data_IF_085102522915
#
_entry.id   IF_085102522915
#
_cell.length_a   1.000
_cell.length_b   1.000
_cell.length_c   1.000
_cell.angle_alpha   90.00
_cell.angle_beta   90.00
_cell.angle_gamma   90.00
#
_symmetry.space_group_name_H-M   'P 1'
#
loop_
_entity.id
_entity.type
_entity.pdbx_description
1 polymer ?
#
# COMPACT_ATOMS: atom_id res chain seq x y z
N UNK A 1 -63.84 2.67 -43.28
CA UNK A 1 -63.24 2.72 -41.88
C UNK A 1 -61.53 3.28 -41.59
N UNK A 2 -60.80 3.33 -43.18
CA UNK A 2 -59.77 3.90 -42.71
C UNK A 2 -59.63 5.74 -42.62
N UNK A 3 -60.35 6.81 -42.56
CA UNK A 3 -60.93 7.60 -42.60
C UNK A 3 -60.56 8.10 -41.27
N UNK A 4 -61.70 7.14 -40.22
CA UNK A 4 -61.63 7.36 -38.68
C UNK A 4 -60.86 6.61 -38.10
N UNK A 5 -59.86 5.81 -38.13
CA UNK A 5 -58.76 5.47 -37.87
C UNK A 5 -57.06 6.27 -37.98
N UNK A 6 -57.28 7.19 -39.19
CA UNK A 6 -56.26 8.17 -39.28
C UNK A 6 -56.58 9.30 -38.95
N UNK A 7 -57.59 10.05 -37.99
CA UNK A 7 -57.99 10.75 -37.48
C UNK A 7 -57.77 10.93 -36.48
N UNK A 8 -57.84 9.59 -35.65
CA UNK A 8 -57.76 9.03 -34.21
C UNK A 8 -56.03 9.12 -34.06
N UNK A 9 -55.19 8.35 -34.94
CA UNK A 9 -53.77 8.59 -34.95
C UNK A 9 -53.24 9.87 -34.93
N UNK A 10 -54.12 10.94 -35.60
CA UNK A 10 -53.68 12.36 -35.81
C UNK A 10 -53.52 12.93 -34.59
N UNK A 11 -55.30 12.54 -33.64
CA UNK A 11 -55.36 12.84 -32.64
C UNK A 11 -54.62 12.93 -31.49
N UNK A 12 -54.20 11.33 -31.56
CA UNK A 12 -53.56 11.21 -30.48
C UNK A 12 -51.97 11.52 -30.47
N UNK A 13 -51.40 11.87 -31.93
CA UNK A 13 -49.93 12.41 -32.25
C UNK A 13 -49.87 14.03 -31.88
N UNK A 14 -50.95 14.68 -31.85
CA UNK A 14 -50.76 15.99 -31.42
C UNK A 14 -50.93 15.89 -29.74
N UNK A 15 -51.78 15.05 -29.13
CA UNK A 15 -51.69 15.20 -27.53
C UNK A 15 -50.59 14.91 -27.52
N UNK A 16 -49.32 14.07 -27.60
CA UNK A 16 -48.46 13.22 -27.12
C UNK A 16 -47.30 14.50 -27.47
N UNK A 17 -47.32 15.02 -28.51
CA UNK A 17 -46.26 16.32 -28.93
C UNK A 17 -46.70 17.20 -27.63
N UNK A 18 -47.77 17.88 -27.72
CA UNK A 18 -48.90 19.34 -26.62
C UNK A 18 -48.09 18.41 -25.13
N UNK A 19 -48.22 17.54 -24.63
CA UNK A 19 -47.83 16.53 -23.22
C UNK A 19 -46.24 16.82 -23.03
N UNK A 20 -45.91 16.34 -24.21
CA UNK A 20 -44.25 16.10 -23.88
C UNK A 20 -43.32 17.58 -24.20
N UNK A 21 -43.85 18.84 -24.80
CA UNK A 21 -43.98 20.54 -24.71
C UNK A 21 -44.15 21.07 -23.59
N UNK A 22 -44.74 21.11 -22.96
CA UNK A 22 -45.20 21.13 -21.67
C UNK A 22 -44.01 20.22 -20.53
N UNK A 23 -43.99 19.41 -20.36
CA UNK A 23 -43.16 18.98 -19.82
C UNK A 23 -41.79 19.44 -19.67
N UNK A 24 -41.63 19.35 -20.83
CA UNK A 24 -39.70 20.08 -21.30
C UNK A 24 -40.24 21.75 -20.88
N UNK A 25 -41.20 22.06 -21.31
CA UNK A 25 -41.56 23.48 -20.56
C UNK A 25 -41.13 23.79 -19.53
N UNK A 26 -41.83 23.14 -18.18
CA UNK A 26 -41.65 23.07 -16.97
C UNK A 26 -40.70 22.37 -16.52
N UNK A 27 -39.65 22.01 -16.99
CA UNK A 27 -38.33 21.20 -16.46
C UNK A 27 -37.35 21.86 -16.04
N UNK A 28 -36.93 21.70 -14.81
CA UNK A 28 -35.67 22.19 -14.30
C UNK A 28 -34.69 21.88 -15.25
N UNK A 29 -34.24 21.43 -15.93
CA UNK A 29 -33.47 21.35 -17.02
C UNK A 29 -32.92 22.63 -17.43
N UNK A 30 -31.91 23.26 -17.43
CA UNK A 30 -31.42 24.73 -17.70
C UNK A 30 -31.63 25.19 -18.93
N UNK A 31 -31.24 24.31 -19.92
CA UNK A 31 -31.29 23.96 -21.64
C UNK A 31 -32.48 24.16 -22.16
N UNK A 32 -33.57 22.90 -22.05
CA UNK A 32 -34.55 22.55 -23.09
C UNK A 32 -35.36 23.36 -22.49
N UNK A 33 -35.97 24.46 -21.37
CA UNK A 33 -37.00 25.07 -22.21
C UNK A 33 -36.66 26.18 -22.68
N UNK A 34 -35.46 26.69 -22.92
CA UNK A 34 -35.03 28.00 -23.85
C UNK A 34 -35.09 27.78 -25.20
N UNK A 35 -34.24 26.07 -25.53
CA UNK A 35 -35.08 25.61 -26.73
C UNK A 35 -35.97 25.84 -27.23
N UNK A 36 -37.29 25.20 -26.49
CA UNK A 36 -38.29 25.09 -26.78
C UNK A 36 -39.02 26.41 -27.19
N UNK A 37 -38.76 27.79 -26.13
CA UNK A 37 -38.65 29.09 -25.77
C UNK A 37 -38.30 29.97 -27.03
N UNK A 38 -37.46 29.36 -27.38
CA UNK A 38 -36.56 30.42 -28.56
C UNK A 38 -37.64 30.28 -29.91
N UNK A 39 -37.55 31.54 -30.81
CA UNK A 39 -38.33 31.80 -31.69
C UNK A 39 -37.54 31.76 -32.81
N UNK A 40 -36.28 32.99 -32.75
CA UNK A 40 -35.02 32.87 -33.68
C UNK A 40 -34.36 31.46 -33.84
N UNK A 41 -34.17 31.23 -34.84
CA UNK A 41 -33.51 29.84 -35.31
C UNK A 41 -32.00 29.82 -35.13
N UNK A 42 -30.95 30.66 -34.94
CA UNK A 42 -29.78 30.72 -34.48
C UNK A 42 -30.00 30.83 -33.12
N UNK A 43 -30.32 30.96 -31.90
CA UNK A 43 -30.62 31.47 -30.66
C UNK A 43 -31.59 29.50 -30.21
N UNK A 44 -31.75 29.02 -30.99
CA UNK A 44 -32.21 27.76 -30.76
C UNK A 44 -31.40 26.78 -30.82
N UNK A 45 -30.75 26.94 -32.02
CA UNK A 45 -29.66 26.19 -32.67
C UNK A 45 -27.92 26.68 -31.43
N UNK A 46 -27.42 27.78 -31.08
CA UNK A 46 -27.54 28.00 -29.79
C UNK A 46 -27.42 27.37 -28.62
N UNK A 47 -28.75 27.24 -28.28
CA UNK A 47 -29.00 26.59 -26.94
C UNK A 47 -28.90 25.12 -27.31
N UNK A 48 -29.12 24.88 -28.14
CA UNK A 48 -29.49 23.24 -28.52
C UNK A 48 -27.64 22.76 -28.44
N UNK A 49 -26.89 23.44 -29.07
CA UNK A 49 -25.32 23.56 -29.16
C UNK A 49 -24.51 22.94 -27.88
N UNK A 50 -25.00 24.29 -27.16
CA UNK A 50 -24.16 24.03 -25.62
C UNK A 50 -25.05 23.31 -24.78
N UNK A 51 -26.30 23.00 -24.55
CA UNK A 51 -27.18 21.71 -23.71
C UNK A 51 -26.50 20.93 -24.41
N UNK A 52 -26.11 19.51 -25.76
CA UNK A 52 -25.20 18.84 -25.60
C UNK A 52 -23.73 18.59 -25.62
N UNK A 53 -23.33 19.75 -25.54
CA UNK A 53 -21.76 19.95 -25.14
C UNK A 53 -21.98 20.28 -23.68
N UNK A 54 -22.62 20.52 -22.75
CA UNK A 54 -22.31 20.63 -21.47
C UNK A 54 -22.70 19.01 -20.86
N UNK A 55 -23.86 18.43 -21.31
CA UNK A 55 -24.43 17.11 -21.51
C UNK A 55 -23.04 16.21 -21.60
N UNK A 56 -22.37 16.53 -22.54
CA UNK A 56 -21.29 15.08 -23.30
C UNK A 56 -19.94 15.77 -21.87
N UNK A 57 -19.72 16.88 -21.40
CA UNK A 57 -18.79 16.99 -20.68
C UNK A 57 -19.50 16.42 -19.36
N UNK A 58 -20.59 17.04 -19.28
CA UNK A 58 -20.96 16.06 -17.89
C UNK A 58 -20.63 14.87 -17.54
N UNK A 59 -21.28 13.73 -18.79
CA UNK A 59 -21.20 12.97 -18.88
C UNK A 59 -19.40 11.94 -18.73
N UNK A 60 -18.44 12.45 -19.23
CA UNK A 60 -17.02 12.69 -19.56
C UNK A 60 -16.42 12.58 -17.80
N UNK A 61 -17.06 13.88 -17.25
CA UNK A 61 -16.52 14.17 -16.01
C UNK A 61 -17.24 13.15 -14.50
N UNK A 62 -18.51 12.43 -15.29
CA UNK A 62 -19.04 11.20 -14.29
C UNK A 62 -17.96 9.90 -14.35
N UNK A 63 -17.90 9.68 -15.55
CA UNK A 63 -17.29 8.36 -15.58
C UNK A 63 -16.21 8.87 -15.72
N UNK A 64 -15.05 9.83 -15.36
CA UNK A 64 -13.44 9.80 -14.95
C UNK A 64 -13.98 10.11 -13.31
N UNK A 65 -14.64 10.76 -12.61
CA UNK A 65 -14.84 10.59 -11.56
C UNK A 65 -15.70 9.10 -10.82
N UNK A 66 -16.20 7.99 -11.92
CA UNK A 66 -16.41 6.67 -11.41
C UNK A 66 -15.11 6.01 -11.64
N UNK A 67 -14.30 5.86 -12.55
CA UNK A 67 -13.06 5.35 -12.88
C UNK A 67 -12.17 5.79 -11.44
N UNK A 68 -12.05 7.20 -10.91
CA UNK A 68 -10.65 7.39 -10.46
C UNK A 68 -11.50 6.88 -9.37
N UNK A 69 -12.79 6.73 -8.94
CA UNK A 69 -13.04 5.91 -6.86
C UNK A 69 -12.61 4.60 -7.23
N UNK A 70 -12.92 3.60 -8.21
CA UNK A 70 -12.72 2.20 -8.35
C UNK A 70 -11.25 2.51 -8.95
N UNK A 71 -10.00 3.49 -9.46
CA UNK A 71 -9.11 2.66 -9.06
C UNK A 71 -8.36 2.60 -7.25
N UNK A 72 -8.98 2.89 -6.54
CA UNK A 72 -9.06 2.78 -4.95
C UNK A 72 -7.34 3.56 -4.93
N UNK A 73 -7.44 4.63 -5.29
CA UNK A 73 -5.48 5.44 -5.04
C UNK A 73 -6.11 6.15 -3.82
N UNK A 74 -4.65 5.83 -2.95
CA UNK A 74 -4.55 5.88 -1.40
C UNK A 74 -3.66 7.23 -1.43
N UNK A 75 -4.08 8.39 -0.86
CA UNK A 75 -3.21 9.43 -0.60
C UNK A 75 -2.42 9.12 0.71
N UNK A 76 -1.02 9.10 1.15
CA UNK A 76 -0.50 8.52 2.42
C UNK A 76 -0.04 10.16 2.63
N UNK A 77 -0.91 10.52 4.10
CA UNK A 77 -0.30 11.98 5.18
C UNK A 77 0.97 11.55 6.03
N UNK A 78 2.13 11.66 5.53
CA UNK A 78 3.54 11.46 6.69
C UNK A 78 3.16 12.68 8.03
N UNK A 79 3.32 12.47 8.88
CA UNK A 79 3.27 12.94 9.97
C UNK A 79 4.33 12.85 11.13
N UNK A 80 4.91 13.65 11.74
CA UNK A 80 6.14 13.60 13.04
C UNK A 80 5.43 13.51 14.11
N UNK A 81 4.58 12.78 14.97
CA UNK A 81 4.61 12.66 15.92
C UNK A 81 5.36 13.06 17.05
N UNK A 82 5.82 13.76 18.37
CA UNK A 82 6.47 13.35 19.54
C UNK A 82 5.83 13.05 20.47
N UNK A 83 5.67 11.49 20.82
CA UNK A 83 5.35 11.14 21.92
C UNK A 83 6.33 11.24 23.12
N UNK A 84 5.40 11.57 24.52
CA UNK A 84 6.04 11.77 25.73
C UNK A 84 7.05 11.24 26.29
N UNK A 85 6.57 9.78 25.80
CA UNK A 85 7.31 8.34 26.19
C UNK A 85 7.16 7.67 24.92
N UNK A 86 7.67 7.52 24.19
CA UNK A 86 7.54 6.51 23.08
C UNK A 86 8.08 4.82 23.60
N UNK A 87 7.42 4.25 23.39
CA UNK A 87 8.08 2.70 23.80
C UNK A 87 9.50 2.40 22.82
N UNK A 88 10.44 2.12 24.28
CA UNK A 88 11.54 2.02 23.85
C UNK A 88 11.95 0.50 23.14
N UNK A 89 12.41 0.51 21.91
CA UNK A 89 12.24 -1.20 20.68
C UNK A 89 12.96 -1.90 21.19
N UNK A 90 12.95 -3.12 21.21
CA UNK A 90 13.69 -4.54 21.18
C UNK A 90 15.51 -4.19 20.26
N UNK A 91 16.19 -3.96 21.32
CA UNK A 91 17.73 -3.97 20.40
C UNK A 91 18.21 -5.00 20.30
N UNK A 92 18.46 -5.75 19.06
CA UNK A 92 18.99 -7.01 19.17
C UNK A 92 20.60 -6.55 18.82
N UNK A 93 21.64 -7.42 19.98
CA UNK A 93 23.32 -6.97 19.63
C UNK A 93 23.74 -8.58 19.58
N UNK A 94 24.42 -8.58 18.44
CA UNK A 94 24.88 -9.79 18.18
C UNK A 94 26.24 -10.08 17.80
N UNK A 95 27.44 -10.44 18.20
CA UNK A 95 28.60 -10.46 18.14
C UNK A 95 28.95 -11.22 16.76
N UNK A 96 29.58 -10.49 15.78
CA UNK A 96 29.88 -11.28 14.70
C UNK A 96 30.94 -12.18 14.72
N UNK A 97 31.67 -12.30 15.67
CA UNK A 97 32.74 -12.93 16.24
C UNK A 97 32.14 -14.76 16.08
N UNK A 98 31.94 -16.09 15.42
CA UNK A 98 31.39 -16.92 15.20
C UNK A 98 32.04 -17.77 16.03
N UNK A 99 33.45 -17.86 16.38
CA UNK A 99 34.23 -18.46 16.99
C UNK A 99 35.17 -17.66 18.44
N UNK A 100 34.26 -17.82 19.27
CA UNK A 100 34.71 -16.55 20.92
C UNK A 100 35.03 -17.79 21.72
N UNK A 101 34.24 -18.64 21.98
CA UNK A 101 34.25 -19.37 23.28
C UNK A 101 35.32 -20.85 22.89
N UNK A 102 35.95 -21.21 24.33
CA UNK A 102 36.82 -21.93 23.97
C UNK A 102 36.59 -23.65 23.50
N UNK A 103 35.39 -23.56 23.57
CA UNK A 103 34.34 -24.91 22.91
C UNK A 103 34.40 -24.95 21.67
N UNK A 104 34.37 -23.53 21.24
CA UNK A 104 34.17 -23.47 19.52
C UNK A 104 35.26 -23.54 18.83
N UNK A 105 36.53 -22.88 19.51
CA UNK A 105 37.58 -22.87 19.19
C UNK A 105 38.13 -24.58 18.73
N UNK A 106 38.24 -25.26 20.04
CA UNK A 106 38.12 -26.59 19.96
C UNK A 106 37.31 -27.27 18.85
N UNK A 107 36.06 -27.05 18.69
CA UNK A 107 35.42 -27.59 17.84
C UNK A 107 35.75 -27.45 16.65
N UNK A 108 36.28 -25.87 16.02
CA UNK A 108 37.12 -25.79 14.89
C UNK A 108 38.60 -26.15 14.40
N UNK A 109 39.10 -26.58 15.39
CA UNK A 109 40.62 -27.05 14.85
C UNK A 109 40.05 -28.57 15.61
N UNK A 110 39.43 -29.39 15.45
CA UNK A 110 39.54 -30.80 15.06
C UNK A 110 38.79 -31.05 13.56
N UNK A 111 38.63 -29.92 12.64
CA UNK A 111 38.48 -29.85 11.40
C UNK A 111 39.89 -29.48 10.94
N UNK A 112 40.60 -28.70 11.40
CA UNK A 112 41.75 -27.95 11.15
C UNK A 112 42.85 -29.34 10.80
N UNK A 113 43.03 -30.32 10.28
CA UNK A 113 44.48 -31.54 10.15
C UNK A 113 45.27 -31.01 9.18
N UNK A 114 45.40 -29.74 9.32
CA UNK A 114 46.47 -28.87 8.64
C UNK A 114 46.65 -27.34 8.74
N UNK A 115 47.87 -27.64 9.56
CA UNK A 115 48.28 -26.17 9.73
C UNK A 115 48.16 -24.44 8.76
N UNK A 116 46.96 -23.95 9.75
CA UNK A 116 46.15 -23.19 8.67
C UNK A 116 47.21 -22.09 8.30
N UNK A 117 47.53 -22.11 6.93
CA UNK A 117 47.60 -20.60 6.67
C UNK A 117 47.27 -19.26 6.85
N UNK A 118 46.19 -19.66 7.13
CA UNK A 118 44.85 -18.60 7.25
C UNK A 118 44.59 -18.06 8.72
N UNK A 119 44.51 -17.08 9.45
CA UNK A 119 44.17 -16.50 10.34
C UNK A 119 43.12 -16.43 10.62
N UNK A 120 42.38 -16.54 12.03
CA UNK A 120 41.09 -17.04 12.39
C UNK A 120 39.93 -15.88 12.19
N UNK A 121 40.71 -14.62 11.46
CA UNK A 121 39.72 -13.66 10.49
C UNK A 121 40.61 -13.50 9.49
N UNK A 122 40.36 -14.50 8.76
CA UNK A 122 40.74 -15.43 7.07
C UNK A 122 38.77 -15.43 6.63
N UNK A 123 38.59 -15.04 5.38
CA UNK A 123 37.36 -15.25 4.89
C UNK A 123 36.90 -16.12 4.25
N UNK A 124 38.78 -17.32 3.80
CA UNK A 124 38.16 -18.75 3.73
C UNK A 124 38.08 -19.39 5.18
N UNK A 125 38.94 -19.40 6.02
CA UNK A 125 38.72 -19.58 7.27
C UNK A 125 36.92 -19.52 7.74
N UNK A 126 36.34 -18.27 8.10
CA UNK A 126 35.30 -17.78 8.40
C UNK A 126 34.00 -18.95 7.56
N UNK A 127 33.69 -19.01 6.05
CA UNK A 127 33.60 -19.63 5.52
C UNK A 127 33.22 -21.35 5.53
N UNK A 128 33.97 -21.65 5.93
CA UNK A 128 34.44 -22.73 5.80
C UNK A 128 33.77 -23.89 7.40
N UNK A 129 33.96 -22.47 8.62
CA UNK A 129 33.93 -22.43 9.66
C UNK A 129 32.29 -22.52 9.94
N UNK A 130 31.52 -21.44 9.49
CA UNK A 130 30.16 -21.34 9.12
C UNK A 130 29.53 -22.62 8.53
N UNK A 131 30.01 -23.47 7.33
CA UNK A 131 29.77 -24.53 6.34
C UNK A 131 29.45 -25.33 7.50
N UNK A 132 30.56 -25.90 8.24
CA UNK A 132 30.48 -27.17 9.31
C UNK A 132 29.69 -26.95 10.59
N UNK A 133 29.52 -25.46 11.07
CA UNK A 133 29.16 -25.57 12.35
C UNK A 133 27.75 -25.55 12.03
N UNK A 134 26.99 -24.96 10.65
CA UNK A 134 25.56 -25.17 10.37
C UNK A 134 25.17 -26.78 9.88
N UNK A 135 26.21 -27.60 9.42
CA UNK A 135 25.66 -28.89 9.25
C UNK A 135 25.89 -29.98 10.07
N UNK A 136 26.79 -29.81 11.21
CA UNK A 136 26.98 -30.53 12.41
C UNK A 136 25.97 -30.51 13.39
N UNK A 137 25.52 -31.65 14.21
CA UNK A 137 24.02 -31.57 14.16
C UNK A 137 24.70 -31.54 16.22
N UNK A 138 25.72 -31.64 16.22
CA UNK A 138 26.28 -31.78 17.67
C UNK A 138 26.61 -30.23 18.22
N UNK A 139 27.03 -29.63 17.10
CA UNK A 139 27.18 -27.96 17.59
C UNK A 139 25.75 -27.58 17.04
N UNK A 140 24.77 -27.62 16.42
CA UNK A 140 23.41 -27.37 16.81
C UNK A 140 22.22 -27.59 18.04
N UNK A 141 22.97 -29.13 18.12
CA UNK A 141 21.86 -29.03 19.43
C UNK A 141 22.68 -29.20 20.64
N UNK A 142 23.87 -28.33 20.77
CA UNK A 142 24.92 -27.35 22.12
C UNK A 142 25.12 -25.94 21.83
N UNK A 143 24.55 -25.32 20.71
CA UNK A 143 24.62 -24.37 20.30
C UNK A 143 24.85 -22.91 21.29
N UNK A 144 24.44 -23.09 22.77
CA UNK A 144 24.43 -22.40 23.81
C UNK A 144 25.93 -22.47 24.10
N UNK A 145 26.28 -23.95 24.44
CA UNK A 145 27.84 -24.14 24.77
C UNK A 145 28.78 -23.31 24.04
N UNK A 146 28.45 -23.22 22.48
CA UNK A 146 30.29 -23.09 21.35
C UNK A 146 29.01 -21.13 21.72
N UNK A 147 28.08 -20.55 21.83
CA UNK A 147 27.95 -19.44 21.57
C UNK A 147 28.71 -17.92 22.94
N UNK A 148 28.61 -16.87 22.21
CA UNK A 148 29.35 -16.02 23.75
C UNK A 148 28.19 -16.02 24.71
N UNK A 149 29.19 -16.12 26.22
CA UNK A 149 28.56 -15.64 27.16
C UNK A 149 28.26 -14.13 27.06
N UNK A 150 27.02 -14.00 27.53
CA UNK A 150 26.41 -12.44 27.31
C UNK A 150 27.35 -12.02 28.51
N UNK A 151 27.51 -12.17 29.96
CA UNK A 151 28.30 -11.94 30.66
C UNK A 151 29.35 -11.20 30.39
N UNK A 152 30.12 -12.11 28.95
CA UNK A 152 31.12 -11.74 28.68
C UNK A 152 31.30 -10.50 27.91
N UNK A 153 30.34 -10.68 27.45
CA UNK A 153 30.07 -9.41 26.24
C UNK A 153 29.67 -8.22 26.47
N UNK A 154 28.52 -7.87 27.99
CA UNK A 154 28.14 -6.92 28.81
C UNK A 154 28.86 -6.51 29.74
N UNK A 155 29.63 -5.46 29.85
CA UNK A 155 30.53 -5.20 30.63
C UNK A 155 29.25 -4.65 32.49
N UNK A 156 28.21 -3.57 31.44
CA UNK A 156 27.41 -3.19 32.11
C UNK A 156 26.19 -2.42 31.57
N UNK A 157 24.84 -2.79 31.87
CA UNK A 157 23.80 -2.22 31.41
C UNK A 157 22.57 -1.73 32.46
N UNK A 158 22.45 -0.32 31.16
CA UNK A 158 21.18 1.05 32.17
C UNK A 158 20.43 1.36 31.35
N UNK A 159 19.08 1.36 31.77
CA UNK A 159 18.15 2.08 31.07
C UNK A 159 17.69 2.71 32.06
N UNK A 160 17.21 4.01 31.53
CA UNK A 160 16.11 4.65 32.36
C UNK A 160 17.07 5.23 34.08
N UNK A 161 18.26 5.38 33.92
CA UNK A 161 18.95 5.73 35.50
C UNK A 161 19.12 4.13 36.29
N UNK A 162 17.61 3.04 35.78
CA UNK A 162 18.09 1.56 36.67
C UNK A 162 19.27 0.91 35.76
N UNK A 163 19.60 -0.21 36.57
CA UNK A 163 20.84 -1.25 36.17
C UNK A 163 19.58 -2.24 35.87
N UNK A 164 19.92 -3.23 34.47
CA UNK A 164 19.33 -4.08 33.65
C UNK A 164 19.48 -5.61 34.23
N UNK A 165 18.59 -6.51 34.47
CA UNK A 165 18.67 -7.96 35.12
C UNK A 165 19.37 -8.28 33.73
N UNK A 166 20.17 -8.88 33.76
CA UNK A 166 21.44 -10.00 32.58
C UNK A 166 20.98 -10.84 32.59
N UNK A 167 19.83 -11.30 33.42
CA UNK A 167 19.60 -12.48 33.30
C UNK A 167 18.50 -13.02 32.75
N UNK A 168 17.42 -11.98 32.93
CA UNK A 168 16.36 -11.78 31.54
C UNK A 168 16.59 -10.94 30.37
N UNK A 169 17.61 -10.79 29.74
CA UNK A 169 18.40 -10.44 28.44
C UNK A 169 18.20 -11.62 28.14
N UNK A 170 17.46 -11.99 26.70
CA UNK A 170 17.36 -13.36 25.64
C UNK A 170 18.27 -13.44 24.44
#
# INVERSE_FOLDING_TARGET
MAKREFSQKTKLSTLIKNAVCEILYSSTSHGLPNIIRSTNLSIKLMWSFFTFLFFGLCAYMITTTIITYFNYDVVTVIRVKNDFKPFFPTVTVCNLNYFTSNEAVSFIEKFENKKVEFGPFDLGFEMMAKGVSKYDLNFLNNSKIFSNLKEKLIVSCRFSMEDCDINCLN
#
